data_IF_403635617131
#
_entry.id   IF_403635617131
#
_cell.length_a   1.000
_cell.length_b   1.000
_cell.length_c   1.000
_cell.angle_alpha   90.00
_cell.angle_beta   90.00
_cell.angle_gamma   90.00
#
_symmetry.space_group_name_H-M   'P 1'
#
loop_
_entity.id
_entity.type
_entity.pdbx_description
1 polymer ?
#
# COMPACT_ATOMS: atom_id res chain seq x y z
N UNK A 1 42.54 9.79 29.72
CA UNK A 1 41.52 8.99 29.40
C UNK A 1 41.04 8.98 28.15
N UNK A 2 41.12 7.62 27.71
CA UNK A 2 40.37 7.59 26.54
C UNK A 2 38.68 6.51 27.05
N UNK A 3 38.08 7.28 25.94
CA UNK A 3 36.82 7.19 25.96
C UNK A 3 36.57 6.39 24.50
N UNK A 4 36.28 4.80 24.61
CA UNK A 4 36.21 4.12 23.27
C UNK A 4 35.14 3.44 23.19
N UNK A 5 34.14 3.20 22.04
CA UNK A 5 33.03 2.51 22.36
C UNK A 5 31.54 2.97 22.23
N UNK A 6 31.35 3.69 21.39
CA UNK A 6 29.84 3.79 20.92
C UNK A 6 29.43 3.04 20.66
N UNK A 7 28.37 1.96 20.85
CA UNK A 7 28.00 0.62 20.00
C UNK A 7 27.16 1.21 19.28
N UNK A 8 27.19 0.76 17.69
CA UNK A 8 26.98 0.75 16.82
C UNK A 8 26.05 -0.10 16.71
N UNK A 9 24.48 0.21 17.08
CA UNK A 9 23.60 -0.81 17.09
C UNK A 9 23.57 -1.60 15.38
N UNK A 10 24.00 -3.03 14.84
CA UNK A 10 23.32 -3.14 13.90
C UNK A 10 22.04 -3.31 14.06
N UNK A 11 21.05 -2.63 12.57
CA UNK A 11 19.85 -3.07 12.59
C UNK A 11 19.69 -4.07 11.29
N UNK A 12 19.34 -5.46 11.80
CA UNK A 12 19.54 -6.60 11.06
C UNK A 12 18.50 -6.33 9.59
N UNK A 13 19.40 -6.47 8.38
CA UNK A 13 18.75 -6.02 6.90
C UNK A 13 17.61 -7.41 6.87
N UNK A 14 16.50 -7.34 7.39
CA UNK A 14 15.44 -7.97 7.14
C UNK A 14 13.80 -7.33 6.67
N UNK A 15 13.93 -6.07 6.25
CA UNK A 15 12.93 -5.36 5.45
C UNK A 15 12.59 -5.03 4.51
N UNK A 16 13.76 -5.55 3.40
CA UNK A 16 13.51 -5.29 1.77
C UNK A 16 12.58 -6.47 1.20
N UNK A 17 12.74 -7.54 1.90
CA UNK A 17 12.13 -8.54 1.13
C UNK A 17 10.48 -8.42 1.36
N UNK A 18 10.04 -7.86 2.14
CA UNK A 18 8.40 -7.47 2.77
C UNK A 18 7.81 -6.64 2.11
N UNK A 19 8.58 -5.64 1.22
CA UNK A 19 7.97 -4.13 0.59
C UNK A 19 7.79 -4.83 -0.81
N UNK A 20 7.89 -5.87 -1.29
CA UNK A 20 7.76 -5.94 -3.16
C UNK A 20 7.01 -6.99 -3.19
N UNK A 21 5.73 -7.14 -2.49
CA UNK A 21 4.84 -8.02 -2.83
C UNK A 21 3.64 -7.46 -3.87
N UNK A 22 3.65 -8.22 -4.93
CA UNK A 22 2.73 -7.32 -6.13
C UNK A 22 1.62 -6.35 -5.43
N UNK A 23 1.18 -7.02 -4.56
CA UNK A 23 -0.28 -6.36 -3.71
C UNK A 23 0.50 -4.77 -2.71
N UNK A 24 1.90 -5.08 -2.50
CA UNK A 24 2.03 -3.57 -2.09
C UNK A 24 2.63 -2.29 -2.94
N UNK A 25 3.06 -3.28 -4.23
CA UNK A 25 2.97 -1.81 -5.08
C UNK A 25 1.88 -1.47 -5.66
N UNK A 26 1.02 -2.37 -5.75
CA UNK A 26 -0.28 -2.01 -6.19
C UNK A 26 -1.17 -0.65 -5.27
N UNK A 27 -0.57 -1.15 -3.83
CA UNK A 27 -1.35 0.09 -3.10
C UNK A 27 -0.30 0.86 -2.87
N UNK A 28 1.15 1.11 -3.29
CA UNK A 28 1.65 2.47 -3.30
C UNK A 28 1.70 3.03 -4.50
N UNK A 29 0.86 2.75 -5.87
CA UNK A 29 1.02 3.10 -6.76
C UNK A 29 -0.52 3.93 -6.54
N UNK A 30 -1.70 3.78 -5.90
CA UNK A 30 -2.46 3.81 -5.68
C UNK A 30 -2.48 5.15 -4.93
N UNK A 31 -1.67 5.05 -3.61
CA UNK A 31 -1.62 6.31 -2.81
C UNK A 31 -1.11 7.23 -3.90
N UNK A 32 0.15 6.58 -4.73
CA UNK A 32 0.57 8.45 -5.33
C UNK A 32 -0.50 8.70 -6.34
N UNK A 33 -1.31 7.72 -6.63
CA UNK A 33 -2.26 8.37 -7.69
C UNK A 33 -3.51 9.77 -6.91
N UNK A 34 -3.87 9.15 -5.44
CA UNK A 34 -4.16 9.81 -4.67
C UNK A 34 -3.95 11.20 -4.48
N UNK A 35 -2.21 11.27 -3.91
CA UNK A 35 -1.73 12.59 -3.83
C UNK A 35 -1.89 13.47 -4.94
N UNK A 36 -1.62 12.44 -6.27
CA UNK A 36 -1.68 13.68 -7.49
C UNK A 36 -3.06 14.45 -7.72
N UNK A 37 -4.14 13.68 -7.32
CA UNK A 37 -5.60 14.01 -7.77
C UNK A 37 -5.75 15.27 -6.60
N UNK A 38 -5.36 14.59 -5.10
CA UNK A 38 -5.56 15.88 -4.37
C UNK A 38 -4.54 17.20 -4.49
N UNK A 39 -3.59 17.15 -5.07
CA UNK A 39 -3.12 18.28 -5.50
C UNK A 39 -3.25 19.02 -6.42
N UNK A 40 -4.02 18.06 -7.81
CA UNK A 40 -4.52 18.88 -8.89
C UNK A 40 -5.76 19.36 -8.68
N UNK A 41 -6.55 18.70 -7.34
CA UNK A 41 -8.10 19.36 -6.86
C UNK A 41 -7.86 20.57 -5.97
N UNK A 42 -6.87 20.68 -5.23
CA UNK A 42 -6.95 21.74 -5.05
C UNK A 42 -6.09 23.22 -5.46
N UNK A 43 -5.36 22.79 -6.28
CA UNK A 43 -5.31 23.78 -7.88
C UNK A 43 -6.45 24.46 -8.20
N UNK A 44 -7.57 23.31 -8.50
CA UNK A 44 -8.59 23.71 -9.19
C UNK A 44 -9.77 24.70 -8.35
N UNK A 45 -9.74 24.18 -7.07
CA UNK A 45 -10.40 25.14 -6.19
C UNK A 45 -9.61 26.11 -5.98
N UNK A 46 -8.39 26.55 -5.78
CA UNK A 46 -7.79 27.92 -5.82
C UNK A 46 -8.71 28.42 -7.42
N UNK A 47 -8.71 28.09 -8.51
CA UNK A 47 -8.89 28.93 -9.96
C UNK A 47 -10.75 29.13 -9.44
N UNK A 48 -11.37 28.66 -9.04
CA UNK A 48 -12.68 28.37 -8.54
C UNK A 48 -12.77 29.66 -7.66
N UNK A 49 -12.04 29.84 -6.68
CA UNK A 49 -12.20 30.86 -5.85
C UNK A 49 -11.83 32.20 -5.99
N UNK A 50 -10.57 32.04 -7.22
CA UNK A 50 -10.51 32.98 -8.14
C UNK A 50 -10.95 33.72 -8.99
N UNK A 51 -12.12 32.90 -9.72
CA UNK A 51 -13.50 33.32 -10.64
C UNK A 51 -14.21 33.66 -9.57
N UNK A 52 -14.75 33.20 -8.12
CA UNK A 52 -15.82 33.12 -7.69
C UNK A 52 -15.70 34.76 -6.72
N UNK A 53 -14.64 35.49 -6.67
CA UNK A 53 -13.76 36.69 -6.86
C UNK A 53 -14.06 37.58 -7.34
N UNK A 54 -14.11 37.51 -8.66
CA UNK A 54 -14.30 38.29 -10.01
C UNK A 54 -13.17 38.36 -10.83
N UNK A 55 -12.38 37.64 -10.54
CA UNK A 55 -11.09 37.48 -11.30
C UNK A 55 -11.26 36.72 -12.40
N UNK A 56 -10.33 37.72 -13.48
CA UNK A 56 -10.99 36.64 -15.05
C UNK A 56 -9.52 35.84 -15.33
N UNK A 57 -10.15 34.42 -15.66
CA UNK A 57 -8.98 33.52 -15.85
C UNK A 57 -8.77 33.16 -16.80
N UNK A 58 -7.03 32.89 -16.89
CA UNK A 58 -7.26 33.00 -18.82
C UNK A 58 -7.79 31.27 -19.29
N UNK A 59 -7.77 31.22 -20.32
CA UNK A 59 -8.18 30.36 -21.23
C UNK A 59 -8.17 28.83 -20.67
N UNK A 60 -6.77 28.33 -20.52
CA UNK A 60 -6.16 27.25 -19.78
C UNK A 60 -6.73 27.11 -18.28
N UNK A 61 -6.83 28.11 -17.61
CA UNK A 61 -7.60 28.26 -16.28
C UNK A 61 -8.77 27.82 -16.48
N UNK A 62 -9.60 28.17 -17.45
CA UNK A 62 -11.29 27.90 -17.30
C UNK A 62 -11.54 26.52 -17.81
N UNK A 63 -10.73 26.06 -18.71
CA UNK A 63 -10.51 24.75 -19.49
C UNK A 63 -10.40 23.61 -18.39
N UNK A 64 -8.96 23.81 -17.59
CA UNK A 64 -8.78 23.20 -16.11
C UNK A 64 -9.93 22.99 -15.42
N UNK A 65 -10.90 24.35 -15.30
CA UNK A 65 -11.80 24.29 -13.82
C UNK A 65 -12.74 23.73 -14.27
N UNK A 66 -13.25 23.51 -15.45
CA UNK A 66 -14.30 22.10 -15.94
C UNK A 66 -14.14 20.92 -16.11
N UNK A 67 -12.88 20.59 -15.72
CA UNK A 67 -12.47 19.24 -14.90
C UNK A 67 -12.93 19.20 -13.89
N UNK A 68 -13.14 20.11 -12.58
CA UNK A 68 -12.84 19.95 -11.47
C UNK A 68 -14.33 19.00 -10.61
N UNK A 69 -15.03 18.67 -11.04
CA UNK A 69 -16.05 17.39 -11.08
C UNK A 69 -15.72 16.02 -10.98
N UNK A 70 -14.84 15.72 -12.19
CA UNK A 70 -14.13 14.71 -13.21
C UNK A 70 -12.79 14.15 -12.26
N UNK A 71 -12.02 15.13 -11.63
CA UNK A 71 -11.16 14.92 -10.67
C UNK A 71 -11.37 14.44 -9.49
N UNK A 72 -12.89 15.90 -8.58
CA UNK A 72 -13.36 14.83 -7.69
C UNK A 72 -13.31 13.26 -7.18
N UNK A 73 -14.11 13.49 -8.64
CA UNK A 73 -15.27 11.93 -8.34
C UNK A 73 -13.79 10.98 -8.61
N UNK A 74 -12.79 11.01 -9.37
CA UNK A 74 -11.75 10.20 -9.78
C UNK A 74 -10.88 10.34 -8.17
N UNK A 75 -10.83 11.09 -7.56
CA UNK A 75 -10.35 10.86 -6.11
C UNK A 75 -10.65 10.15 -4.98
N UNK A 76 -11.74 10.30 -5.73
CA UNK A 76 -13.40 9.86 -4.18
C UNK A 76 -13.04 7.93 -4.68
N UNK A 77 -13.24 8.10 -5.79
CA UNK A 77 -13.22 6.48 -6.54
C UNK A 77 -11.46 5.76 -6.12
N UNK A 78 -10.26 6.74 -6.18
CA UNK A 78 -9.42 6.04 -5.94
C UNK A 78 -8.93 5.94 -4.65
N UNK A 79 -10.27 6.47 -3.55
CA UNK A 79 -10.21 6.50 -2.19
C UNK A 79 -10.50 5.38 -1.73
N UNK A 80 -11.42 5.12 -2.24
CA UNK A 80 -12.59 4.01 -1.78
C UNK A 80 -11.74 2.36 -2.66
N UNK A 81 -11.08 2.67 -3.97
CA UNK A 81 -10.23 1.41 -4.79
C UNK A 81 -9.13 1.09 -3.56
N UNK A 82 -8.63 1.64 -3.02
CA UNK A 82 -7.73 1.77 -1.37
C UNK A 82 -7.65 0.91 -0.45
N UNK A 83 -9.24 1.40 -0.44
CA UNK A 83 -9.48 1.00 0.70
C UNK A 83 -9.94 -0.80 1.01
N UNK A 84 -10.33 -1.12 -0.57
CA UNK A 84 -10.85 -2.36 -1.48
C UNK A 84 -9.73 -2.82 -1.24
N UNK A 85 -8.48 -2.38 -1.86
CA UNK A 85 -6.93 -3.29 -1.96
C UNK A 85 -6.59 -3.29 -0.44
N UNK A 86 -6.64 -2.69 0.13
CA UNK A 86 -6.59 -3.09 1.64
C UNK A 86 -7.03 -4.02 2.07
N UNK A 87 -8.21 -4.04 2.16
CA UNK A 87 -9.41 -5.17 2.85
C UNK A 87 -8.56 -6.39 2.34
N UNK A 88 -8.20 -6.50 0.85
CA UNK A 88 -7.91 -7.69 0.30
C UNK A 88 -6.73 -8.34 0.52
N UNK A 89 -5.26 -7.35 0.54
CA UNK A 89 -4.14 -7.38 1.28
C UNK A 89 -4.23 -8.49 2.44
N UNK A 90 -5.16 -7.73 3.54
CA UNK A 90 -5.24 -8.20 4.96
C UNK A 90 -6.08 -9.89 4.75
N UNK A 91 -6.85 -9.95 4.26
CA UNK A 91 -7.40 -11.02 3.35
C UNK A 91 -6.61 -12.43 3.10
N UNK A 92 -5.60 -11.84 2.17
CA UNK A 92 -4.74 -12.64 1.48
C UNK A 92 -3.80 -12.85 2.44
N UNK A 93 -3.43 -12.30 3.66
CA UNK A 93 -2.20 -12.24 4.54
C UNK A 93 -2.78 -13.42 5.38
N UNK A 94 -3.74 -12.77 5.92
CA UNK A 94 -4.52 -14.05 7.10
C UNK A 94 -4.86 -15.07 6.27
N UNK A 95 -5.04 -15.36 4.75
CA UNK A 95 -5.50 -16.65 4.47
C UNK A 95 -3.85 -17.62 4.20
N UNK A 96 -2.83 -17.04 3.55
CA UNK A 96 -1.75 -17.38 3.48
C UNK A 96 -1.07 -17.96 4.58
N UNK A 97 -1.15 -17.56 5.76
CA UNK A 97 -1.17 -17.82 7.42
C UNK A 97 -1.76 -18.83 7.81
N UNK A 98 -2.75 -18.86 7.35
CA UNK A 98 -3.81 -20.70 7.95
C UNK A 98 -3.11 -21.65 7.23
N UNK A 99 -3.20 -21.32 5.36
CA UNK A 99 -2.17 -22.52 4.66
C UNK A 99 -0.94 -22.73 5.40
N UNK A 100 -0.08 -21.81 6.00
CA UNK A 100 1.18 -22.31 6.13
C UNK A 100 1.14 -23.32 7.39
N UNK A 101 -0.10 -22.75 8.14
CA UNK A 101 0.15 -23.57 9.22
C UNK A 101 -0.86 -24.68 9.08
N UNK A 102 -1.35 -25.21 8.12
CA UNK A 102 -1.91 -26.66 7.50
C UNK A 102 -0.79 -27.46 6.83
N UNK A 103 -0.33 -26.88 6.03
CA UNK A 103 0.94 -27.29 5.59
C UNK A 103 2.04 -27.83 6.31
N UNK A 104 2.58 -27.28 7.30
CA UNK A 104 3.32 -27.35 8.38
C UNK A 104 3.09 -28.38 9.18
N UNK A 105 1.65 -28.36 9.84
CA UNK A 105 0.61 -29.49 10.82
C UNK A 105 1.02 -30.98 9.93
N UNK A 106 0.68 -30.89 8.05
CA UNK A 106 0.83 -32.03 7.50
C UNK A 106 2.16 -32.80 7.51
N UNK A 107 3.15 -31.41 7.29
CA UNK A 107 4.40 -32.33 6.98
C UNK A 107 4.80 -32.65 8.58
N UNK A 108 4.81 -32.20 10.09
CA UNK A 108 4.91 -33.32 11.41
C UNK A 108 4.27 -34.35 11.05
N UNK A 109 2.72 -34.45 10.60
CA UNK A 109 2.11 -35.58 10.93
C UNK A 109 2.84 -36.81 9.56
N UNK A 110 3.13 -36.46 8.91
CA UNK A 110 4.10 -37.19 7.61
C UNK A 110 5.65 -37.68 7.97
N UNK A 111 6.03 -36.90 8.68
CA UNK A 111 7.16 -36.99 9.75
C UNK A 111 7.15 -38.01 10.39
N UNK A 112 6.62 -38.03 11.47
CA UNK A 112 5.86 -39.06 12.55
C UNK A 112 6.05 -40.22 12.04
N UNK A 113 4.68 -40.15 11.23
CA UNK A 113 4.54 -41.82 10.25
C UNK A 113 5.82 -42.39 9.39
N UNK A 114 6.55 -41.55 8.79
CA UNK A 114 7.55 -42.43 8.30
C UNK A 114 8.44 -42.61 9.72
N UNK A 115 8.81 -42.19 10.75
CA UNK A 115 9.46 -42.35 11.71
C UNK A 115 9.21 -43.74 12.64
N UNK A 116 7.93 -43.70 12.70
CA UNK A 116 7.47 -45.25 13.13
C UNK A 116 7.48 -46.09 12.51
N UNK A 117 7.40 -45.59 10.97
CA UNK A 117 7.26 -47.24 10.06
C UNK A 117 8.78 -47.29 9.98
N UNK A 118 9.82 -46.66 9.82
CA UNK A 118 11.56 -46.62 9.84
C UNK A 118 12.06 -47.67 10.97
N UNK A 119 11.28 -47.31 12.31
CA UNK A 119 11.59 -48.13 14.12
C UNK A 119 11.33 -49.30 13.85
N UNK A 120 9.88 -49.77 13.25
CA UNK A 120 9.46 -50.81 13.52
C UNK A 120 9.34 -51.78 11.78
N UNK A 121 10.78 -52.05 11.23
CA UNK A 121 11.28 -52.78 10.68
C UNK A 121 12.40 -53.34 11.66
#
# INVERSE_FOLDING_TARGET
MPSAANAKSEKPASSEASDNSPIRQIMTIIEHKIRNLEKRKSKLTSYRDLQKAGKELNSDQKVAVAKYDEVAQTLEFARDMSKQVATIATAAEREAKKQAKKVYFHLIQNLCLTYTLSTNR
#
